data_IF_815090032559
#
_entry.id   IF_815090032559
#
_cell.length_a   1.000
_cell.length_b   1.000
_cell.length_c   1.000
_cell.angle_alpha   90.00
_cell.angle_beta   90.00
_cell.angle_gamma   90.00
#
_symmetry.space_group_name_H-M   'P 1'
#
loop_
_entity.id
_entity.type
_entity.pdbx_description
1 polymer ?
#
# COMPACT_ATOMS: atom_id res chain seq x y z
N UNK A 1 -10.80 1.24 -16.79
CA UNK A 1 -10.40 0.27 -15.38
C UNK A 1 -10.71 -1.13 -15.83
N UNK A 2 -9.45 -1.94 -15.62
CA UNK A 2 -9.89 -3.61 -15.33
C UNK A 2 -9.17 -3.95 -14.33
N UNK A 3 -9.87 -5.31 -14.09
CA UNK A 3 -8.81 -6.30 -13.06
C UNK A 3 -7.64 -6.68 -13.48
N UNK A 4 -6.45 -6.92 -12.37
CA UNK A 4 -5.13 -7.26 -13.15
C UNK A 4 -4.36 -5.71 -13.37
N UNK A 5 -4.91 -4.59 -13.21
CA UNK A 5 -3.95 -3.37 -13.22
C UNK A 5 -3.21 -3.68 -11.61
N UNK A 6 -1.86 -3.12 -12.18
CA UNK A 6 -0.77 -3.37 -11.20
C UNK A 6 0.02 -2.11 -10.78
N UNK A 7 0.91 -1.64 -10.04
CA UNK A 7 1.94 -1.13 -9.52
C UNK A 7 2.66 -1.62 -8.73
N UNK A 8 3.98 -1.50 -8.83
CA UNK A 8 5.03 -2.00 -8.17
C UNK A 8 5.95 -0.81 -8.02
N UNK A 9 6.93 -0.63 -7.09
CA UNK A 9 7.80 0.29 -7.04
C UNK A 9 8.54 -0.69 -5.31
N UNK A 10 10.07 -0.28 -5.64
CA UNK A 10 11.44 -0.46 -4.88
C UNK A 10 11.48 0.33 -3.90
N UNK A 11 12.19 0.34 -2.58
CA UNK A 11 12.50 0.80 -1.81
C UNK A 11 13.46 0.11 -0.74
N UNK A 12 14.22 1.06 -0.70
CA UNK A 12 15.40 0.87 0.57
C UNK A 12 15.15 0.99 1.93
N UNK A 13 15.23 0.07 2.79
CA UNK A 13 14.53 0.75 4.33
C UNK A 13 15.85 1.38 4.95
N UNK A 14 14.82 2.88 5.46
CA UNK A 14 15.92 3.69 5.92
C UNK A 14 15.44 3.82 7.32
N UNK A 15 16.13 4.27 8.33
CA UNK A 15 15.94 4.86 9.30
C UNK A 15 14.47 5.50 9.94
N UNK A 16 14.24 5.96 9.41
CA UNK A 16 12.75 6.95 9.60
C UNK A 16 11.57 5.70 9.48
N UNK A 17 12.04 4.71 8.44
CA UNK A 17 11.15 3.51 8.08
C UNK A 17 11.13 2.56 9.25
N UNK A 18 11.57 2.43 10.53
CA UNK A 18 11.43 1.70 11.29
C UNK A 18 10.57 1.47 12.51
N UNK A 19 10.29 0.35 12.99
CA UNK A 19 9.31 0.56 14.00
C UNK A 19 10.15 1.64 15.11
N UNK A 20 10.97 1.61 16.06
CA UNK A 20 11.82 2.21 16.53
C UNK A 20 11.90 3.72 16.35
N UNK A 21 11.72 4.44 15.04
CA UNK A 21 11.82 5.65 14.71
C UNK A 21 10.04 6.05 14.86
N UNK A 22 9.19 5.49 14.50
CA UNK A 22 7.95 5.55 13.86
C UNK A 22 6.89 5.23 15.54
N UNK A 23 7.71 4.61 16.35
CA UNK A 23 6.62 4.38 17.59
C UNK A 23 5.88 3.19 17.68
N UNK A 24 6.18 2.56 16.88
CA UNK A 24 4.96 1.52 16.54
C UNK A 24 5.82 -0.05 17.03
N UNK A 25 7.25 -0.01 17.79
CA UNK A 25 7.82 -0.76 18.44
C UNK A 25 9.29 -0.56 18.46
N UNK A 26 10.26 -1.23 19.20
CA UNK A 26 11.08 -0.98 19.74
C UNK A 26 12.87 -1.34 19.08
N UNK A 27 12.21 -2.01 18.10
CA UNK A 27 13.59 -2.00 17.33
C UNK A 27 13.82 -1.18 15.95
N UNK A 28 14.88 -1.63 15.20
CA UNK A 28 15.25 -0.82 14.32
C UNK A 28 15.18 -1.63 12.96
N UNK A 29 13.83 -1.90 12.89
CA UNK A 29 13.66 -2.99 11.51
C UNK A 29 12.28 -2.49 10.64
N UNK A 30 12.05 -2.28 9.47
CA UNK A 30 10.95 -2.17 8.81
C UNK A 30 9.46 -2.04 9.51
N UNK A 31 8.84 -1.08 9.94
CA UNK A 31 7.95 -1.35 10.57
C UNK A 31 6.61 -1.59 9.61
N UNK A 32 5.46 -2.18 10.35
CA UNK A 32 4.55 -2.61 9.91
C UNK A 32 3.53 -1.18 9.16
N UNK A 33 3.62 0.21 9.75
CA UNK A 33 2.86 0.69 9.29
C UNK A 33 3.62 1.65 8.08
N UNK A 34 5.46 1.36 8.20
CA UNK A 34 5.59 1.64 6.80
C UNK A 34 5.22 1.14 5.45
N UNK A 35 5.32 -0.48 6.25
CA UNK A 35 4.81 -1.12 4.58
C UNK A 35 3.50 -0.96 4.29
N UNK A 36 2.36 -0.65 5.07
CA UNK A 36 1.10 -0.26 5.15
C UNK A 36 0.96 0.76 3.95
N UNK A 37 1.84 1.86 4.62
CA UNK A 37 1.68 2.91 4.01
C UNK A 37 1.96 3.07 2.32
N UNK A 38 3.00 2.33 2.52
CA UNK A 38 3.54 1.95 1.18
C UNK A 38 2.54 0.94 0.29
N UNK A 39 2.12 0.16 0.82
CA UNK A 39 0.97 -0.86 -0.02
C UNK A 39 -0.02 -0.01 -0.62
N UNK A 40 -0.44 1.08 0.48
CA UNK A 40 -1.54 2.04 0.29
C UNK A 40 -1.35 2.59 -1.13
N UNK A 41 -0.13 3.67 -0.82
CA UNK A 41 0.17 4.35 -1.91
C UNK A 41 0.51 3.33 -3.24
N UNK A 42 1.20 2.62 -3.33
CA UNK A 42 0.76 1.61 -4.21
C UNK A 42 -0.36 1.04 -5.16
N UNK A 43 -1.31 0.66 -4.35
CA UNK A 43 -2.88 0.81 -4.33
C UNK A 43 -3.17 1.97 -5.27
N UNK A 44 -3.29 2.94 -4.85
CA UNK A 44 -3.62 4.41 -5.16
C UNK A 44 -2.93 4.26 -6.62
N UNK A 45 -1.31 4.62 -6.59
CA UNK A 45 -0.84 4.59 -8.11
C UNK A 45 -1.50 3.86 -9.37
N UNK A 46 -1.81 2.45 -8.41
CA UNK A 46 -2.21 1.68 -9.41
C UNK A 46 -3.60 1.74 -10.76
N UNK A 47 -4.46 2.78 -10.13
CA UNK A 47 -5.61 3.11 -11.13
C UNK A 47 -5.56 4.74 -10.89
N UNK A 48 -4.68 5.33 -10.33
CA UNK A 48 -4.57 6.60 -10.82
C UNK A 48 -4.90 7.39 -12.15
N UNK A 49 -4.52 6.83 -13.46
CA UNK A 49 -4.60 7.50 -14.38
C UNK A 49 -5.83 6.54 -15.23
N UNK A 50 -6.58 6.20 -14.22
CA UNK A 50 -8.03 5.49 -14.86
C UNK A 50 -9.17 6.29 -13.94
N UNK A 51 -9.06 7.38 -13.48
CA UNK A 51 -9.57 8.32 -12.69
C UNK A 51 -10.39 9.57 -13.38
N UNK A 52 -11.15 10.10 -13.28
CA UNK A 52 -12.17 11.37 -13.90
C UNK A 52 -11.00 12.43 -13.00
N UNK A 53 -11.11 13.72 -13.84
CA UNK A 53 -10.57 14.55 -13.14
C UNK A 53 -11.39 15.23 -11.88
N UNK A 54 -10.62 15.80 -10.71
CA UNK A 54 -11.08 15.58 -9.59
C UNK A 54 -11.54 14.11 -8.60
N UNK A 55 -10.92 12.96 -9.17
CA UNK A 55 -11.04 11.81 -8.13
C UNK A 55 -10.72 11.49 -8.26
N UNK A 56 -10.15 10.94 -6.58
CA UNK A 56 -9.12 10.53 -5.85
C UNK A 56 -9.61 8.78 -5.36
N UNK A 57 -8.87 8.25 -4.90
CA UNK A 57 -9.27 7.03 -3.93
C UNK A 57 -9.17 7.48 -2.62
N UNK A 58 -9.86 6.86 -1.72
CA UNK A 58 -9.34 6.75 0.09
C UNK A 58 -9.28 5.26 0.28
N UNK A 59 -8.36 5.05 1.03
CA UNK A 59 -8.38 4.02 1.96
C UNK A 59 -9.06 3.60 3.37
N UNK A 60 -10.17 2.44 2.95
CA UNK A 60 -11.40 1.70 3.61
C UNK A 60 -10.84 0.84 4.66
N UNK A 61 -10.15 -0.07 4.12
CA UNK A 61 -9.59 -0.87 5.05
C UNK A 61 -8.25 -1.95 4.65
N UNK A 62 -7.14 -1.95 5.23
CA UNK A 62 -6.52 -2.75 5.16
C UNK A 62 -6.08 -3.90 6.16
N UNK A 63 -6.28 -5.44 6.03
CA UNK A 63 -5.70 -6.51 6.09
C UNK A 63 -4.90 -7.29 6.02
N UNK A 64 -3.44 -7.22 6.30
CA UNK A 64 -2.10 -7.46 5.88
C UNK A 64 -1.55 -8.06 7.34
N UNK A 65 -0.61 -9.15 6.81
CA UNK A 65 0.23 -9.48 7.61
C UNK A 65 1.49 -9.24 7.61
N UNK A 66 2.34 -8.76 8.61
CA UNK A 66 4.16 -8.90 8.18
C UNK A 66 4.74 -9.96 8.81
N UNK A 67 5.06 -10.99 7.92
CA UNK A 67 5.46 -11.86 8.29
C UNK A 67 7.24 -12.10 8.88
N UNK A 68 7.79 -11.59 8.30
CA UNK A 68 9.06 -11.90 8.29
C UNK A 68 9.97 -10.05 8.26
N UNK A 69 10.62 -9.97 9.06
CA UNK A 69 11.23 -8.75 9.50
C UNK A 69 12.49 -8.20 8.30
N UNK A 70 12.59 -6.70 7.96
CA UNK A 70 13.48 -6.34 7.19
C UNK A 70 14.62 -5.35 7.96
N UNK A 71 15.58 -5.38 7.61
CA UNK A 71 16.62 -4.69 8.26
C UNK A 71 16.74 -3.37 7.52
N UNK A 72 17.32 -2.33 7.98
CA UNK A 72 17.67 -0.73 7.39
C UNK A 72 18.91 -1.51 6.12
N UNK A 73 18.69 -1.06 5.21
CA UNK A 73 19.56 -1.24 4.24
C UNK A 73 19.42 -2.21 2.98
N UNK A 74 18.42 -3.42 3.21
CA UNK A 74 17.35 -3.94 2.19
C UNK A 74 16.97 -3.32 1.73
N UNK A 75 16.30 -4.00 0.25
CA UNK A 75 15.68 -3.14 -0.97
C UNK A 75 14.08 -4.06 -0.65
N UNK A 76 13.16 -3.53 -0.64
CA UNK A 76 11.93 -4.52 -0.22
C UNK A 76 11.02 -3.92 -1.75
N UNK A 77 10.42 -4.85 -2.80
CA UNK A 77 9.87 -4.61 -3.70
C UNK A 77 8.09 -4.81 -3.19
N UNK A 78 7.34 -3.36 -3.21
CA UNK A 78 5.86 -3.62 -3.19
C UNK A 78 5.01 -3.47 -4.36
N UNK A 79 3.96 -4.40 -4.34
CA UNK A 79 3.17 -4.63 -5.42
C UNK A 79 1.81 -4.78 -4.95
N UNK A 80 0.49 -3.78 -5.77
CA UNK A 80 -0.71 -3.64 -5.53
C UNK A 80 -1.22 -3.85 -7.08
N UNK A 81 -2.33 -5.06 -6.69
CA UNK A 81 -2.44 -5.21 -7.97
C UNK A 81 -4.00 -5.21 -7.97
N UNK A 82 -4.95 -4.84 -8.83
CA UNK A 82 -6.47 -4.82 -8.60
C UNK A 82 -7.21 -5.94 -8.80
N UNK A 83 -7.72 -6.33 -7.61
CA UNK A 83 -8.19 -7.39 -7.78
C UNK A 83 -10.26 -8.09 -8.28
N UNK A 84 -10.67 -6.97 -7.26
CA UNK A 84 -12.13 -6.66 -7.56
C UNK A 84 -12.87 -4.87 -7.69
N UNK A 85 -14.01 -4.89 -8.71
CA UNK A 85 -14.07 -3.50 -8.59
C UNK A 85 -15.63 -3.96 -8.51
N UNK A 86 -16.31 -2.91 -7.50
CA UNK A 86 -17.75 -3.32 -6.65
C UNK A 86 -17.91 -1.60 -6.82
N UNK A 87 -18.78 -1.29 -8.09
CA UNK A 87 -18.78 0.30 -8.16
C UNK A 87 -17.67 0.79 -7.74
N UNK A 88 -17.74 1.81 -6.77
CA UNK A 88 -16.50 2.81 -6.85
C UNK A 88 -15.44 1.97 -5.56
N UNK A 89 -15.75 0.87 -4.96
CA UNK A 89 -15.07 -0.15 -4.17
C UNK A 89 -14.17 -0.60 -4.86
N UNK A 90 -13.22 -0.47 -4.48
CA UNK A 90 -11.82 -1.08 -5.05
C UNK A 90 -10.91 -2.42 -3.97
N UNK A 91 -10.65 -2.91 -5.02
CA UNK A 91 -10.20 -4.08 -3.45
C UNK A 91 -8.82 -4.69 -4.47
N UNK A 92 -7.84 -4.47 -3.39
CA UNK A 92 -6.47 -4.89 -4.18
C UNK A 92 -5.36 -5.72 -3.14
N UNK A 93 -5.03 -6.66 -3.93
CA UNK A 93 -4.21 -7.37 -3.18
C UNK A 93 -2.93 -6.93 -3.32
N UNK A 94 -1.97 -6.79 -2.05
CA UNK A 94 -1.20 -5.77 -2.01
C UNK A 94 0.07 -7.40 -1.07
N UNK A 95 1.75 -6.55 -1.61
CA UNK A 95 2.73 -7.91 -1.57
C UNK A 95 3.99 -6.83 -1.23
N UNK A 96 4.68 -7.03 -0.19
CA UNK A 96 5.81 -6.79 0.13
C UNK A 96 6.85 -8.19 0.03
N UNK A 97 7.79 -8.12 -0.49
CA UNK A 97 8.84 -8.66 -1.67
C UNK A 97 10.05 -8.85 -1.21
N UNK A 98 11.27 -9.44 -0.07
CA UNK A 98 12.88 -8.96 -0.20
C UNK A 98 13.15 -10.48 -1.19
N UNK A 99 13.90 -10.37 -1.94
CA UNK A 99 14.76 -11.27 -2.55
C UNK A 99 14.00 -12.32 -2.67
N UNK A 100 12.49 -12.27 -3.56
CA UNK A 100 11.79 -13.60 -3.98
C UNK A 100 10.81 -13.99 -2.70
N UNK A 101 11.13 -13.18 -1.55
CA UNK A 101 10.43 -14.22 -0.45
C UNK A 101 9.11 -12.89 0.14
N UNK A 102 7.85 -13.64 0.14
CA UNK A 102 7.01 -12.60 0.58
C UNK A 102 7.20 -12.48 2.28
N UNK A 103 7.47 -10.79 2.76
CA UNK A 103 7.93 -10.95 3.92
C UNK A 103 6.57 -10.41 4.24
N UNK A 104 5.87 -9.92 3.83
CA UNK A 104 4.21 -9.41 4.05
C UNK A 104 2.77 -9.53 2.68
N UNK A 105 2.20 -9.57 3.44
CA UNK A 105 0.65 -9.92 2.37
C UNK A 105 -0.42 -9.37 2.72
N UNK A 106 -1.38 -9.63 1.82
CA UNK A 106 -3.28 -8.95 1.81
C UNK A 106 -3.42 -8.65 0.96
N UNK A 107 -4.89 -7.49 1.69
CA UNK A 107 -6.03 -7.10 1.26
C UNK A 107 -5.94 -5.78 1.34
N UNK A 108 -5.98 -4.89 0.49
CA UNK A 108 -6.40 -3.56 1.08
C UNK A 108 -8.32 -3.11 -0.49
N UNK A 109 -8.72 -2.10 0.61
CA UNK A 109 -9.69 -1.40 -0.11
C UNK A 109 -9.52 0.03 0.12
N UNK A 110 -9.91 0.51 -1.18
CA UNK A 110 -10.13 2.08 -1.72
C UNK A 110 -11.55 2.53 -2.05
N UNK A 111 -12.09 3.62 -1.82
CA UNK A 111 -12.86 3.99 -2.76
C UNK A 111 -12.69 5.61 -3.37
N UNK A 112 -13.43 5.09 -4.48
CA UNK A 112 -13.25 6.63 -5.75
C UNK A 112 -13.99 7.03 -5.02
N UNK A 113 -13.88 8.59 -5.07
CA UNK A 113 -14.72 9.73 -4.45
C UNK A 113 -14.30 10.99 -5.37
N UNK A 114 -15.16 12.00 -5.58
CA UNK A 114 -15.02 13.14 -5.67
C UNK A 114 -13.88 13.99 -4.77
N UNK A 115 -12.80 14.84 -5.25
CA UNK A 115 -12.07 14.90 -3.59
C UNK A 115 -13.06 16.68 -3.20
N UNK A 116 -13.74 17.06 -4.20
CA UNK A 116 -14.19 18.40 -3.72
C UNK A 116 -15.75 17.96 -2.70
N UNK A 117 -16.18 17.41 -2.84
CA UNK A 117 -17.34 16.34 -2.33
C UNK A 117 -17.25 15.69 -0.80
N UNK A 118 -15.88 15.26 -1.07
CA UNK A 118 -15.36 14.52 0.08
C UNK A 118 -14.84 15.48 1.31
N UNK A 119 -14.26 16.58 1.19
CA UNK A 119 -13.58 17.40 1.69
C UNK A 119 -14.44 18.60 2.37
N UNK A 120 -15.90 18.17 1.94
CA UNK A 120 -16.97 19.19 2.05
C UNK A 120 -17.64 18.28 3.68
N UNK A 121 -16.91 18.19 4.93
CA UNK A 121 -17.37 18.21 5.83
C UNK A 121 -17.30 19.15 7.02
#
# INVERSE_FOLDING_TARGET
>A
MVIGISYSQEIVVNEEMTAKHMGSGDLPVFATPSMIAIMENSSMKAVELHLATNETTVGGRIDVKHLKPTKIGETIMIKATLEEIAGKRLTFKVEAIVNGDIIGQGKHVRFIVNKTDFMNF
#
